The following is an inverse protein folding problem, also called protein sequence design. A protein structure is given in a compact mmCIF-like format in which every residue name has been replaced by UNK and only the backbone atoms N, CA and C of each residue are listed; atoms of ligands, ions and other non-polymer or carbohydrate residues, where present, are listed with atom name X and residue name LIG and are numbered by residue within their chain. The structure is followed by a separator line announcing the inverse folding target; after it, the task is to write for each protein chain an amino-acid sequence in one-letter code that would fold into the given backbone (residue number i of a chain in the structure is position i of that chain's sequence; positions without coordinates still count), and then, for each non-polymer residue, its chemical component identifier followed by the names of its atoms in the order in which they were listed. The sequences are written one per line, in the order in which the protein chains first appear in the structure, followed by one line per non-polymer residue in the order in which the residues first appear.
data_IF_600869950754
#
_entry.id   IF_600869950754
#
_cell.length_a   1.000
_cell.length_b   1.000
_cell.length_c   1.000
_cell.angle_alpha   90.00
_cell.angle_beta   90.00
_cell.angle_gamma   90.00
#
_symmetry.space_group_name_H-M   'P 1'
#
loop_
_entity.id
_entity.type
_entity.pdbx_description
1 polymer ?
#
# COMPACT_ATOMS: atom_id res chain seq x y z
N UNK A 1 13.30 0.74 32.38
CA UNK A 1 13.86 0.42 31.09
C UNK A 1 13.01 1.29 29.94
N UNK A 2 13.53 2.56 29.99
CA UNK A 2 12.63 3.56 29.46
C UNK A 2 12.54 3.25 27.51
N UNK A 3 12.07 2.77 27.00
CA UNK A 3 12.06 2.65 25.58
C UNK A 3 11.69 3.96 25.04
N UNK A 4 12.72 5.05 24.69
CA UNK A 4 12.20 6.33 24.40
C UNK A 4 12.52 5.69 22.84
N UNK A 5 11.48 6.58 22.06
CA UNK A 5 10.78 6.55 20.58
C UNK A 5 12.05 6.95 19.80
N UNK A 6 12.12 5.98 18.81
CA UNK A 6 13.34 6.13 17.50
C UNK A 6 13.18 7.62 16.97
N UNK A 7 12.97 8.20 17.72
CA UNK A 7 12.38 10.11 17.40
C UNK A 7 13.00 10.39 18.52
N UNK A 8 13.91 9.84 19.85
CA UNK A 8 14.88 10.89 20.84
C UNK A 8 16.23 9.82 20.68
N UNK A 9 16.44 8.82 19.92
CA UNK A 9 17.43 7.99 20.03
C UNK A 9 18.42 9.10 19.55
N UNK A 10 19.86 8.91 19.49
CA UNK A 10 20.92 9.79 19.23
C UNK A 10 20.92 9.25 17.31
N UNK A 11 21.20 10.04 16.52
CA UNK A 11 21.59 9.57 15.22
C UNK A 11 22.13 8.71 14.63
N UNK A 12 23.03 8.00 15.88
CA UNK A 12 24.25 7.08 15.14
C UNK A 12 23.33 5.73 15.62
N UNK A 13 22.65 5.65 16.72
CA UNK A 13 21.59 4.39 16.17
C UNK A 13 20.26 4.35 15.38
N UNK A 14 19.84 5.90 14.92
CA UNK A 14 19.17 5.68 14.00
C UNK A 14 18.80 4.99 12.59
N UNK A 15 20.44 5.59 12.37
CA UNK A 15 20.53 5.56 10.99
C UNK A 15 20.84 4.00 10.65
N UNK A 16 21.81 3.43 11.04
CA UNK A 16 21.99 2.04 11.28
C UNK A 16 20.94 1.73 11.35
N UNK A 17 19.62 1.68 11.93
CA UNK A 17 18.50 0.87 12.11
C UNK A 17 17.54 0.83 11.11
N UNK A 18 17.71 2.04 10.51
CA UNK A 18 16.76 2.59 9.17
C UNK A 18 17.46 1.88 8.07
N UNK A 19 18.64 1.51 7.94
CA UNK A 19 19.50 0.88 6.78
C UNK A 19 19.46 -0.21 7.01
N UNK A 20 19.69 -1.13 7.86
CA UNK A 20 19.44 -2.66 8.47
C UNK A 20 17.79 -3.00 7.83
N UNK A 21 16.83 -2.17 8.22
CA UNK A 21 14.99 -2.31 7.94
C UNK A 21 15.33 -2.26 6.66
N UNK A 22 16.00 -0.99 5.55
CA UNK A 22 15.80 -1.06 4.35
C UNK A 22 16.06 -2.59 3.82
N UNK A 23 17.56 -3.12 4.31
CA UNK A 23 18.66 -3.97 3.08
C UNK A 23 17.57 -5.28 3.42
N UNK A 24 16.89 -5.70 4.84
CA UNK A 24 16.26 -6.96 4.89
C UNK A 24 14.94 -6.79 4.45
N UNK A 25 14.21 -5.43 3.99
CA UNK A 25 13.43 -5.50 3.26
C UNK A 25 13.17 -5.59 1.37
N UNK A 26 14.53 -4.63 1.25
CA UNK A 26 15.32 -5.39 -0.04
C UNK A 26 15.40 -7.17 -0.63
N UNK A 27 16.08 -7.33 0.55
CA UNK A 27 15.68 -8.83 0.66
C UNK A 27 14.47 -9.42 0.51
N UNK A 28 13.83 -9.32 1.53
CA UNK A 28 12.66 -10.04 1.31
C UNK A 28 11.58 -9.42 0.12
N UNK A 29 11.86 -8.41 -0.58
CA UNK A 29 10.95 -8.22 -1.65
C UNK A 29 11.47 -9.44 -2.56
N UNK A 30 12.83 -10.17 -2.70
CA UNK A 30 12.79 -11.24 -3.67
C UNK A 30 12.05 -12.55 -3.61
N UNK A 31 11.40 -12.84 -3.38
CA UNK A 31 10.80 -14.10 -3.07
C UNK A 31 9.08 -13.35 -2.23
N UNK A 32 8.05 -14.20 -2.84
CA UNK A 32 6.71 -13.96 -2.83
C UNK A 32 6.50 -14.38 -1.28
N UNK A 33 7.13 -14.82 -0.51
CA UNK A 33 6.92 -14.95 0.64
C UNK A 33 7.58 -13.94 1.82
N UNK A 34 8.50 -13.26 1.94
CA UNK A 34 8.90 -12.30 1.98
C UNK A 34 8.43 -10.97 1.37
N UNK A 35 7.88 -11.00 -0.11
CA UNK A 35 6.60 -10.00 -0.04
C UNK A 35 5.42 -9.75 0.61
N UNK A 36 5.32 -10.78 0.98
CA UNK A 36 3.59 -10.97 2.20
C UNK A 36 4.30 -10.32 2.99
N UNK A 37 5.32 -10.95 3.96
CA UNK A 37 5.65 -10.22 4.90
C UNK A 37 6.00 -9.11 5.21
N UNK A 38 6.54 -8.11 4.22
CA UNK A 38 6.91 -6.36 3.56
C UNK A 38 5.48 -5.95 3.37
N UNK A 39 4.35 -6.74 2.69
CA UNK A 39 2.97 -5.74 2.64
C UNK A 39 2.59 -6.09 4.82
N UNK A 40 2.85 -6.88 5.10
CA UNK A 40 2.43 -6.65 6.65
C UNK A 40 2.98 -5.53 7.32
N UNK A 41 4.36 -5.63 7.52
CA UNK A 41 5.17 -4.42 7.84
C UNK A 41 4.88 -3.58 7.24
N UNK A 42 4.31 -3.46 6.40
CA UNK A 42 3.94 -1.45 5.42
C UNK A 42 2.28 -1.40 6.69
N UNK A 43 1.88 -2.49 6.37
CA UNK A 43 0.37 -2.36 7.16
C UNK A 43 0.46 -2.11 8.33
N UNK A 44 1.61 -2.53 9.35
CA UNK A 44 1.54 -1.92 10.42
C UNK A 44 1.94 -0.61 10.51
N UNK A 45 2.92 0.00 10.04
CA UNK A 45 3.71 0.98 9.70
C UNK A 45 2.60 1.96 9.33
N UNK A 46 1.99 1.57 8.32
CA UNK A 46 0.18 2.95 8.12
C UNK A 46 -0.09 2.67 9.22
N UNK A 47 -0.69 1.78 9.76
CA UNK A 47 -1.71 1.87 11.18
C UNK A 47 -0.85 2.91 12.00
N UNK A 48 0.53 2.77 12.21
CA UNK A 48 0.90 3.89 13.60
C UNK A 48 1.28 5.33 13.01
N UNK A 49 1.06 5.75 11.59
CA UNK A 49 0.90 6.64 10.55
C UNK A 49 -0.55 7.48 10.88
N UNK A 50 -1.16 7.21 10.62
CA UNK A 50 -2.91 7.20 10.57
C UNK A 50 -2.89 7.68 12.07
N UNK A 51 -2.56 6.76 13.28
CA UNK A 51 -2.91 6.99 14.27
C UNK A 51 -1.62 8.38 14.91
N UNK A 52 -0.66 8.57 14.65
CA UNK A 52 -0.04 9.43 14.75
C UNK A 52 -0.29 10.69 14.19
N UNK A 53 -0.85 10.51 13.13
CA UNK A 53 -1.74 11.82 12.23
C UNK A 53 -2.69 12.18 13.21
N UNK A 54 -3.19 11.42 13.65
CA UNK A 54 -4.45 11.71 14.34
C UNK A 54 -3.97 12.60 16.24
N UNK A 55 -3.29 11.96 16.41
CA UNK A 55 -2.78 12.61 17.94
C UNK A 55 -2.13 13.82 17.70
N UNK A 56 -1.19 13.88 16.61
CA UNK A 56 -0.80 15.07 16.46
C UNK A 56 -1.50 16.20 15.94
N UNK A 57 -2.93 16.16 15.30
CA UNK A 57 -3.67 16.81 15.54
C UNK A 57 -4.95 17.02 16.62
N UNK A 58 -4.72 16.18 17.64
CA UNK A 58 -5.08 16.41 18.29
C UNK A 58 -4.93 17.28 19.54
N UNK A 59 -5.94 18.30 20.65
CA UNK A 59 -5.78 19.27 21.84
C UNK A 59 -4.70 18.38 22.61
N UNK A 60 -4.99 16.91 22.74
CA UNK A 60 -3.91 15.95 23.51
C UNK A 60 -2.61 16.51 23.53
N UNK A 61 -1.81 16.84 22.38
CA UNK A 61 -0.43 16.93 22.12
C UNK A 61 -0.48 18.03 22.70
N UNK A 62 -0.79 19.16 22.88
CA UNK A 62 -0.90 20.18 23.47
C UNK A 62 -0.51 20.49 25.52
N UNK A 63 -1.03 19.26 25.05
CA UNK A 63 -1.59 19.05 27.04
C UNK A 63 -0.57 18.40 27.36
N UNK A 64 0.37 17.70 26.15
CA UNK A 64 1.55 17.19 26.85
C UNK A 64 1.39 15.80 27.40
N UNK A 65 0.56 15.32 26.62
CA UNK A 65 0.30 13.72 26.67
C UNK A 65 0.94 12.90 25.31
N UNK A 66 1.94 12.44 25.55
CA UNK A 66 3.13 11.57 24.53
C UNK A 66 2.29 10.62 23.65
N UNK A 67 2.98 10.26 22.61
CA UNK A 67 2.07 9.74 21.67
C UNK A 67 2.17 8.28 22.18
N UNK A 68 2.98 7.86 22.67
CA UNK A 68 2.83 6.49 23.61
C UNK A 68 1.60 6.14 24.60
N UNK A 69 1.21 6.91 25.58
CA UNK A 69 0.82 7.18 26.35
C UNK A 69 -1.09 7.15 25.64
N UNK A 70 -0.87 7.83 24.59
CA UNK A 70 -2.31 8.25 23.51
C UNK A 70 -2.29 6.64 23.15
N UNK A 71 -1.06 6.04 22.19
CA UNK A 71 -1.23 4.14 21.67
C UNK A 71 -1.72 3.65 23.13
N UNK A 72 -1.72 3.89 24.32
CA UNK A 72 -1.80 2.96 25.08
C UNK A 72 -3.13 2.89 25.57
N UNK A 73 -3.86 4.00 25.27
CA UNK A 73 -5.31 4.21 26.08
C UNK A 73 -6.19 3.53 25.01
N UNK A 74 -5.55 3.23 23.70
CA UNK A 74 -6.48 2.44 22.98
C UNK A 74 -6.53 1.16 22.75
N UNK A 75 -7.10 0.02 22.96
CA UNK A 75 -7.52 -0.76 22.73
C UNK A 75 -6.80 -1.97 21.55
N UNK A 76 -5.97 -2.60 21.70
CA UNK A 76 -5.52 -3.32 20.58
C UNK A 76 -3.87 -2.49 20.06
N UNK A 77 -3.78 -1.26 20.29
CA UNK A 77 -2.85 -0.49 19.60
C UNK A 77 -1.10 -0.54 20.47
N UNK A 78 -1.23 -0.89 21.45
CA UNK A 78 -0.36 -1.09 22.49
C UNK A 78 1.06 -1.52 22.22
N UNK A 79 1.33 -2.23 20.90
CA UNK A 79 2.44 -2.45 19.68
C UNK A 79 2.72 -1.12 18.98
N UNK A 80 1.54 0.01 18.57
CA UNK A 80 2.11 0.97 17.84
C UNK A 80 3.15 2.12 18.19
N UNK A 81 3.16 1.65 19.75
CA UNK A 81 4.55 2.92 20.45
C UNK A 81 5.49 3.12 19.70
N UNK A 82 6.20 1.56 19.31
CA UNK A 82 7.08 1.55 18.69
C UNK A 82 7.39 1.25 17.02
N UNK A 83 8.15 1.36 16.41
CA UNK A 83 8.40 1.13 14.79
C UNK A 83 8.01 -0.15 15.02
N UNK A 84 7.44 -0.67 13.72
CA UNK A 84 7.03 -2.12 13.64
C UNK A 84 8.70 -2.60 13.10
N UNK A 85 9.37 -3.82 13.74
CA UNK A 85 10.25 -4.65 13.32
C UNK A 85 9.75 -6.07 12.32
N UNK A 86 10.96 -6.01 11.98
CA UNK A 86 10.83 -7.72 10.80
C UNK A 86 10.66 -8.56 12.21
N UNK A 87 11.97 -9.13 12.94
CA UNK A 87 11.58 -10.15 13.67
C UNK A 87 11.36 -9.89 15.23
N UNK A 88 11.96 -9.31 16.07
CA UNK A 88 11.67 -8.88 17.06
C UNK A 88 10.56 -8.45 17.52
N UNK A 89 9.64 -8.73 18.38
CA UNK A 89 8.24 -8.74 19.45
C UNK A 89 8.51 -7.31 20.18
N UNK A 90 7.55 -6.77 19.64
CA UNK A 90 7.47 -4.93 20.22
C UNK A 90 7.44 -5.56 21.71
N UNK A 91 7.82 -4.55 22.95
CA UNK A 91 7.39 -4.81 24.13
C UNK A 91 6.45 -4.25 24.41
N UNK A 92 5.10 -5.16 24.21
CA UNK A 92 3.80 -5.01 25.02
C UNK A 92 3.81 -4.85 26.72
N UNK A 93 3.31 -4.17 27.05
CA UNK A 93 2.97 -3.67 28.37
C UNK A 93 1.53 -4.93 28.74
N UNK A 94 2.07 -5.49 30.08
CA UNK A 94 1.26 -6.90 30.42
C UNK A 94 1.64 -7.90 29.97
N UNK A 95 3.17 -8.40 29.11
CA UNK A 95 3.05 -9.58 28.17
C UNK A 95 3.12 -10.40 29.62
N UNK A 96 2.20 -11.84 29.72
CA UNK A 96 2.04 -12.81 30.00
C UNK A 96 2.61 -12.96 31.16
N UNK A 97 2.13 -13.07 32.33
CA UNK A 97 2.94 -13.54 33.80
C UNK A 97 3.73 -14.86 33.33
N UNK A 98 5.02 -14.89 34.27
CA UNK A 98 6.15 -15.83 34.60
C UNK A 98 5.44 -17.56 34.46
N UNK A 99 4.09 -17.44 34.06
CA UNK A 99 3.41 -19.04 33.85
C UNK A 99 3.82 -19.38 31.99
N UNK A 100 4.34 -18.57 31.55
CA UNK A 100 4.62 -19.04 29.97
C UNK A 100 6.39 -19.63 30.38
N UNK A 101 6.52 -20.91 29.75
CA UNK A 101 7.98 -21.29 29.80
C UNK A 101 9.05 -20.53 29.12
N UNK A 102 10.27 -20.30 29.72
CA UNK A 102 10.93 -19.21 29.28
C UNK A 102 11.66 -19.57 27.62
N UNK A 103 11.29 -21.08 26.99
CA UNK A 103 11.71 -21.09 25.44
C UNK A 103 10.54 -20.72 25.14
N UNK A 104 9.50 -20.35 25.24
CA UNK A 104 7.87 -19.62 24.27
C UNK A 104 7.93 -18.57 24.66
N UNK A 105 8.74 -17.66 25.31
CA UNK A 105 8.70 -16.63 25.71
C UNK A 105 10.01 -15.82 24.90
N UNK A 106 11.55 -16.82 24.58
CA UNK A 106 12.42 -16.46 23.83
C UNK A 106 11.88 -16.79 22.19
N UNK A 107 10.86 -17.36 22.12
CA UNK A 107 10.61 -17.70 20.54
C UNK A 107 9.69 -16.60 20.36
N UNK A 108 8.47 -16.39 21.07
CA UNK A 108 7.78 -15.33 20.74
C UNK A 108 8.58 -13.79 20.60
N UNK A 109 9.38 -13.52 21.46
CA UNK A 109 10.35 -12.46 21.09
C UNK A 109 11.06 -12.08 19.65
N UNK A 110 11.87 -13.15 19.58
CA UNK A 110 12.30 -13.71 18.49
C UNK A 110 11.55 -13.29 16.92
N UNK A 111 10.52 -14.31 16.99
CA UNK A 111 9.99 -14.10 15.76
C UNK A 111 8.74 -13.46 15.75
N UNK A 112 7.90 -13.23 16.87
CA UNK A 112 6.12 -12.92 17.39
C UNK A 112 6.28 -11.44 16.18
N UNK A 113 7.11 -10.68 15.95
CA UNK A 113 7.23 -9.58 14.85
C UNK A 113 6.76 -10.62 13.20
N UNK A 114 7.72 -11.25 13.28
CA UNK A 114 7.53 -12.12 12.10
C UNK A 114 6.26 -12.51 11.60
N UNK A 115 6.08 -13.52 12.48
CA UNK A 115 4.76 -13.57 12.68
C UNK A 115 3.55 -13.05 12.47
N UNK A 116 3.38 -11.57 12.81
CA UNK A 116 2.57 -10.73 13.08
C UNK A 116 2.81 -9.78 11.40
N UNK A 117 3.78 -9.85 11.02
CA UNK A 117 3.99 -9.01 9.87
C UNK A 117 3.22 -10.22 9.00
N UNK A 118 3.72 -11.82 8.74
CA UNK A 118 2.72 -12.43 7.67
C UNK A 118 1.65 -12.52 8.14
N UNK A 119 1.22 -12.76 9.28
CA UNK A 119 -0.52 -13.07 8.88
C UNK A 119 -1.25 -11.25 8.36
N UNK A 120 -0.42 -10.56 9.14
CA UNK A 120 -1.50 -8.87 8.37
C UNK A 120 -1.38 -9.06 6.91
N UNK A 121 0.46 -9.27 6.45
CA UNK A 121 0.39 -9.30 4.73
C UNK A 121 -0.74 -10.52 3.98
N UNK A 122 -0.73 -11.71 4.67
CA UNK A 122 -1.42 -12.84 4.00
C UNK A 122 -2.98 -12.07 4.27
N UNK A 123 -3.41 -11.34 4.85
CA UNK A 123 -4.97 -10.75 5.45
C UNK A 123 -4.92 -9.42 4.29
N UNK A 124 -4.19 -8.63 4.42
CA UNK A 124 -3.90 -7.70 3.52
C UNK A 124 -3.21 -8.12 2.01
N UNK A 125 -2.85 -9.25 1.40
CA UNK A 125 -3.00 -9.04 0.19
C UNK A 125 -3.83 -10.40 -0.50
N UNK A 126 -4.23 -10.82 0.50
CA UNK A 126 -5.96 -11.90 0.09
C UNK A 126 -7.00 -10.46 -0.52
N UNK A 127 -7.32 -9.90 0.45
CA UNK A 127 -8.25 -9.03 0.13
C UNK A 127 -8.00 -7.87 -0.64
N UNK A 128 -6.59 -7.66 -1.72
CA UNK A 128 -6.17 -6.89 -2.34
C UNK A 128 -6.71 -7.41 -3.53
N UNK A 129 -5.93 -9.00 -3.45
CA UNK A 129 -5.49 -9.27 -4.59
C UNK A 129 -7.66 -10.05 -4.86
N UNK A 130 -8.38 -10.39 -4.32
CA UNK A 130 -9.86 -10.49 -4.61
C UNK A 130 -10.73 -9.58 -5.65
N UNK A 131 -9.78 -8.47 -5.23
CA UNK A 131 -11.18 -6.98 -6.20
C UNK A 131 -9.53 -6.72 -7.08
N UNK A 132 -8.48 -6.89 -7.43
CA UNK A 132 -7.70 -6.82 -8.12
C UNK A 132 -7.30 -7.94 -9.44
N UNK A 133 -7.61 -9.63 -8.98
CA UNK A 133 -7.87 -10.06 -9.59
C UNK A 133 -8.32 -10.39 -10.87
N UNK A 134 -10.12 -10.04 -10.80
CA UNK A 134 -10.88 -9.90 -11.52
C UNK A 134 -9.91 -8.96 -13.10
N UNK A 135 -9.54 -7.97 -12.84
CA UNK A 135 -8.88 -7.01 -13.76
C UNK A 135 -7.86 -7.34 -14.52
N UNK A 136 -6.95 -8.32 -13.71
CA UNK A 136 -5.74 -8.83 -14.10
C UNK A 136 -5.82 -9.58 -14.57
N UNK A 137 -6.85 -10.79 -14.29
CA UNK A 137 -7.03 -11.58 -14.96
C UNK A 137 -7.88 -11.22 -16.64
N UNK A 138 -8.17 -10.72 -16.98
CA UNK A 138 -8.87 -9.76 -18.43
C UNK A 138 -7.30 -9.15 -19.43
N UNK A 139 -6.88 -8.46 -18.59
CA UNK A 139 -5.43 -8.09 -18.93
C UNK A 139 -4.46 -9.23 -19.21
N UNK A 140 -4.15 -10.31 -19.00
CA UNK A 140 -3.47 -11.52 -19.15
C UNK A 140 -4.10 -12.02 -20.49
N UNK A 141 -6.06 -12.42 -20.18
CA UNK A 141 -6.38 -12.99 -21.42
C UNK A 141 -6.25 -12.25 -23.05
N UNK A 142 -6.65 -10.76 -22.50
CA UNK A 142 -6.75 -9.53 -23.80
C UNK A 142 -4.97 -9.38 -24.21
N UNK A 143 -3.86 -9.86 -23.69
CA UNK A 143 -2.77 -9.96 -23.88
C UNK A 143 -2.55 -11.27 -24.77
N UNK A 144 -3.21 -12.16 -24.24
CA UNK A 144 -2.76 -13.81 -24.84
C UNK A 144 -3.59 -14.13 -26.08
N UNK A 145 -4.66 -13.48 -26.10
CA UNK A 145 -5.47 -13.11 -27.49
C UNK A 145 -4.86 -11.64 -28.42
N UNK A 146 -4.40 -10.91 -27.97
CA UNK A 146 -3.80 -9.75 -28.55
C UNK A 146 -2.85 -10.49 -29.48
N UNK A 147 -1.79 -11.15 -28.67
CA UNK A 147 -0.16 -11.56 -28.76
C UNK A 147 -0.53 -12.83 -30.14
N UNK A 148 -1.42 -13.43 -29.31
CA UNK A 148 -2.04 -14.53 -30.64
C UNK A 148 -2.37 -13.75 -32.32
N UNK A 149 -3.24 -12.71 -32.14
CA UNK A 149 -3.63 -11.90 -33.68
C UNK A 149 -2.14 -11.88 -34.45
N UNK A 150 -0.98 -11.10 -33.18
CA UNK A 150 0.25 -10.57 -34.48
C UNK A 150 0.87 -11.88 -35.23
N UNK A 151 0.84 -12.86 -34.39
CA UNK A 151 1.38 -14.61 -35.26
C UNK A 151 0.49 -15.46 -35.76
N UNK A 152 -0.33 -15.72 -35.24
CA UNK A 152 -1.62 -16.15 -36.20
C UNK A 152 -2.44 -15.81 -37.08
N UNK A 153 -2.64 -14.22 -37.07
CA UNK A 153 -3.26 -13.16 -37.92
C UNK A 153 -5.07 -13.87 -37.63
N UNK A 154 -5.19 -13.96 -36.76
CA UNK A 154 -6.94 -14.31 -36.16
C UNK A 154 -7.64 -13.00 -35.84
N UNK A 155 -7.68 -12.39 -36.96
CA UNK A 155 -8.46 -11.16 -36.95
C UNK A 155 -9.47 -11.49 -35.97
N UNK A 156 -10.18 -12.15 -36.55
CA UNK A 156 -11.61 -12.40 -35.65
C UNK A 156 -11.81 -12.53 -34.02
N UNK A 157 -10.63 -12.57 -33.44
CA UNK A 157 -10.37 -12.61 -31.80
C UNK A 157 -9.84 -10.75 -31.71
N UNK A 158 -9.63 -10.08 -32.71
CA UNK A 158 -8.96 -8.95 -32.41
C UNK A 158 -9.62 -7.98 -31.69
N UNK A 159 -11.14 -7.75 -31.80
CA UNK A 159 -12.50 -7.47 -31.10
C UNK A 159 -12.16 -7.46 -29.58
N UNK A 160 -12.56 -9.11 -29.45
CA UNK A 160 -12.74 -9.26 -28.14
C UNK A 160 -11.19 -9.17 -27.25
N UNK A 161 -9.88 -9.17 -27.81
CA UNK A 161 -8.83 -9.37 -26.80
C UNK A 161 -8.73 -7.32 -26.70
N UNK A 162 -9.45 -6.64 -27.49
CA UNK A 162 -9.38 -5.01 -27.08
C UNK A 162 -10.22 -5.01 -26.23
N UNK A 163 -11.25 -5.72 -26.60
CA UNK A 163 -12.88 -5.63 -25.52
C UNK A 163 -12.08 -6.04 -23.97
N UNK A 164 -11.80 -7.42 -24.27
CA UNK A 164 -11.72 -7.42 -22.79
C UNK A 164 -10.16 -6.61 -21.95
N UNK A 165 -9.06 -6.24 -22.73
CA UNK A 165 -8.16 -5.21 -22.28
C UNK A 165 -9.36 -3.92 -21.74
N UNK A 166 -10.10 -3.28 -22.19
CA UNK A 166 -10.32 -2.11 -21.82
C UNK A 166 -11.37 -2.52 -20.87
N UNK A 167 -11.87 -3.11 -20.97
CA UNK A 167 -13.22 -3.59 -19.78
C UNK A 167 -12.24 -4.15 -18.45
N UNK A 168 -10.90 -4.65 -18.65
CA UNK A 168 -10.21 -4.92 -17.39
C UNK A 168 -9.67 -3.93 -16.79
N UNK A 169 -9.16 -2.98 -17.94
CA UNK A 169 -8.69 -1.35 -17.34
C UNK A 169 -10.09 -0.46 -16.57
N UNK A 170 -11.02 -0.59 -17.00
CA UNK A 170 -12.02 0.45 -16.32
C UNK A 170 -12.21 -0.36 -15.42
N UNK A 171 -12.64 -1.64 -14.73
CA UNK A 171 -12.56 -2.74 -13.71
C UNK A 171 -11.36 -2.33 -12.88
N UNK A 172 -10.09 -2.31 -13.15
CA UNK A 172 -9.23 -1.74 -12.75
C UNK A 172 -8.99 -0.34 -11.89
N UNK A 173 -9.78 0.39 -12.77
CA UNK A 173 -9.69 1.96 -12.26
C UNK A 173 -10.72 2.13 -11.15
N UNK A 174 -11.90 1.65 -11.60
CA UNK A 174 -13.24 1.35 -10.19
C UNK A 174 -12.38 0.57 -9.13
N UNK A 175 -11.56 -0.17 -8.66
CA UNK A 175 -11.15 -1.08 -8.03
C UNK A 175 -10.54 0.13 -6.83
N UNK A 176 -8.99 0.67 -7.67
CA UNK A 176 -8.34 1.80 -7.12
C UNK A 176 -9.13 3.10 -6.73
N UNK A 177 -10.22 3.52 -7.13
CA UNK A 177 -11.03 4.29 -6.47
C UNK A 177 -11.03 3.94 -4.79
N UNK A 178 -11.24 2.75 -4.58
CA UNK A 178 -11.67 1.83 -3.60
C UNK A 178 -10.70 1.25 -2.46
N UNK A 179 -9.79 0.36 -3.32
CA UNK A 179 -8.68 -0.11 -2.43
C UNK A 179 -7.96 0.28 -2.07
N UNK A 180 -7.43 2.14 -2.03
CA UNK A 180 -6.12 2.41 -1.51
C UNK A 180 -6.90 2.55 -0.37
N UNK A 181 -7.75 3.02 0.22
CA UNK A 181 -8.32 3.73 1.71
C UNK A 181 -9.25 2.57 2.31
N UNK A 182 -10.02 1.06 1.79
CA UNK A 182 -9.93 -0.05 2.12
C UNK A 182 -8.91 -0.51 2.93
N UNK A 183 -7.80 -0.12 2.18
CA UNK A 183 -6.53 -0.94 3.14
C UNK A 183 -5.96 -0.33 4.15
N UNK A 184 -5.75 0.97 4.10
CA UNK A 184 -5.90 1.65 5.14
C UNK A 184 -6.83 1.48 6.36
N UNK A 185 -8.19 1.58 6.33
CA UNK A 185 -8.86 1.02 7.05
C UNK A 185 -9.06 -0.32 7.38
N UNK A 186 -8.40 -1.11 6.75
CA UNK A 186 -7.86 -2.67 7.37
C UNK A 186 -6.69 -2.29 8.34
N UNK A 187 -5.93 -1.66 8.11
CA UNK A 187 -4.52 -1.14 8.38
C UNK A 187 -4.75 -0.25 9.84
N UNK A 188 -5.53 0.25 10.09
CA UNK A 188 -6.13 1.22 11.08
C UNK A 188 -6.85 0.14 12.43
N UNK A 189 -7.86 -0.59 11.77
CA UNK A 189 -8.70 -1.55 12.40
C UNK A 189 -7.96 -2.84 13.27
N UNK A 190 -7.65 -2.85 12.23
CA UNK A 190 -6.90 -4.96 11.95
C UNK A 190 -7.78 -5.40 12.24
N UNK A 191 -9.03 -5.42 11.55
CA UNK A 191 -9.64 -6.53 11.17
C UNK A 191 -10.06 -6.24 9.60
N UNK A 192 -10.03 -7.58 8.75
CA UNK A 192 -9.77 -7.66 7.59
C UNK A 192 -11.43 -7.19 6.74
N UNK A 193 -12.45 -7.39 7.65
CA UNK A 193 -13.68 -7.19 7.71
C UNK A 193 -13.99 -5.98 7.07
N UNK A 194 -13.63 -4.96 7.74
CA UNK A 194 -13.14 -3.45 7.38
C UNK A 194 -13.25 -2.72 5.91
N UNK A 195 -12.25 -3.76 5.08
CA UNK A 195 -11.61 -3.75 4.07
C UNK A 195 -13.07 -4.18 2.94
N UNK A 196 -13.97 -4.84 2.84
CA UNK A 196 -15.52 -5.68 2.68
C UNK A 196 -16.79 -4.50 2.86
N UNK A 197 -16.29 -3.04 3.71
CA UNK A 197 -17.36 -2.57 4.09
C UNK A 197 -17.50 -1.35 2.56
N UNK A 198 -18.14 -1.99 1.47
CA UNK A 198 -18.30 -1.35 0.78
C UNK A 198 -18.48 -0.11 1.11
N UNK A 199 -19.79 0.16 1.30
CA UNK A 199 -20.51 1.07 1.56
C UNK A 199 -19.83 2.21 2.12
N UNK A 200 -19.20 1.64 3.38
CA UNK A 200 -18.33 3.20 4.43
C UNK A 200 -17.00 3.53 3.19
N UNK A 201 -16.08 2.60 2.74
CA UNK A 201 -14.81 2.72 2.08
C UNK A 201 -14.96 3.50 0.56
N UNK A 202 -16.78 3.00 0.07
CA UNK A 202 -16.84 3.72 -1.04
C UNK A 202 -17.06 5.25 -0.76
N UNK A 203 -18.42 5.34 0.04
CA UNK A 203 -18.90 7.25 0.68
C UNK A 203 -17.44 7.69 1.33
N UNK A 204 -16.51 7.00 1.46
CA UNK A 204 -15.31 7.92 2.26
C UNK A 204 -14.63 8.25 0.72
N UNK A 205 -14.49 7.36 -0.08
CA UNK A 205 -13.77 7.74 -1.22
C UNK A 205 -14.23 8.86 -2.15
N UNK A 206 -15.48 8.62 -2.86
CA UNK A 206 -16.26 9.43 -3.22
C UNK A 206 -16.54 11.21 -3.10
N UNK A 207 -16.50 11.29 -0.98
CA UNK A 207 -16.34 12.06 -0.19
C UNK A 207 -15.09 13.16 -0.39
N UNK A 208 -14.26 12.37 -0.95
CA UNK A 208 -12.97 12.73 -0.56
C UNK A 208 -11.90 12.58 -1.84
N UNK A 209 -12.63 13.31 -3.16
CA UNK A 209 -11.24 12.69 -4.15
C UNK A 209 -9.90 13.81 -4.54
N UNK A 210 -10.16 14.65 -3.78
CA UNK A 210 -8.66 15.90 -3.88
C UNK A 210 -8.26 14.46 -2.49
N UNK A 211 -7.86 14.34 -1.75
CA UNK A 211 -7.13 13.79 -1.07
C UNK A 211 -6.58 12.09 -1.24
N UNK A 212 -7.85 11.62 -2.63
CA UNK A 212 -7.05 10.58 -3.36
C UNK A 212 -6.05 10.57 -4.65
N UNK A 213 -6.51 12.13 -5.09
CA UNK A 213 -5.78 12.44 -6.42
C UNK A 213 -4.22 12.54 -6.23
N UNK A 214 -3.54 13.10 -5.38
CA UNK A 214 -2.00 12.82 -5.10
C UNK A 214 -1.66 11.15 -4.75
N UNK A 215 -2.19 10.65 -4.24
CA UNK A 215 -2.26 9.17 -3.84
C UNK A 215 -2.13 8.37 -5.53
N UNK A 216 -3.21 8.63 -5.97
CA UNK A 216 -3.12 8.03 -7.50
C UNK A 216 -2.06 8.80 -8.54
N UNK A 217 -1.31 10.03 -8.68
CA UNK A 217 -0.29 10.57 -8.96
C UNK A 217 0.84 9.64 -8.31
N UNK A 218 1.22 9.59 -7.09
CA UNK A 218 1.93 8.93 -6.24
C UNK A 218 1.96 7.34 -6.76
N UNK A 219 1.06 6.77 -7.19
CA UNK A 219 1.08 5.53 -7.48
C UNK A 219 1.83 5.39 -9.06
N UNK A 220 1.11 6.69 -9.58
CA UNK A 220 1.13 6.59 -11.29
C UNK A 220 3.02 6.50 -11.82
N UNK A 221 3.51 7.79 -11.07
CA UNK A 221 4.72 8.06 -11.07
C UNK A 221 6.12 6.77 -10.00
N UNK A 222 5.40 6.44 -9.45
CA UNK A 222 6.40 5.25 -8.50
C UNK A 222 6.09 3.93 -9.68
N UNK A 223 4.89 3.64 -10.00
CA UNK A 223 4.38 2.30 -11.10
C UNK A 223 5.45 2.64 -12.28
N UNK A 224 5.83 4.07 -13.04
CA UNK A 224 6.57 4.20 -14.07
C UNK A 224 7.86 4.22 -13.50
N UNK A 225 8.30 4.40 -12.77
CA UNK A 225 9.51 3.75 -12.63
C UNK A 225 9.60 2.40 -12.13
N UNK A 226 9.04 1.44 -11.89
CA UNK A 226 8.86 0.52 -11.15
C UNK A 226 8.82 -0.45 -12.72
N UNK A 227 8.30 0.08 -13.35
CA UNK A 227 7.92 -0.14 -14.81
C UNK A 227 9.51 0.02 -16.09
N UNK A 228 9.86 1.20 -15.65
CA UNK A 228 11.28 1.27 -16.04
C UNK A 228 12.11 0.42 -15.90
N UNK A 229 12.26 0.03 -14.17
CA UNK A 229 13.49 -0.98 -13.97
C UNK A 229 12.42 -2.45 -14.70
N UNK A 230 11.47 -2.60 -14.44
CA UNK A 230 11.06 -4.06 -15.45
C UNK A 230 11.64 -4.23 -17.22
N UNK A 231 11.45 -3.14 -17.84
CA UNK A 231 11.70 -3.22 -18.68
C UNK A 231 13.87 -3.22 -19.57
N UNK A 232 14.27 -2.23 -18.42
CA UNK A 232 15.46 -2.85 -18.81
C UNK A 232 16.87 -3.72 -19.13
N UNK A 233 16.50 -4.97 -17.83
CA UNK A 233 17.00 -6.08 -18.34
C UNK A 233 16.52 -6.92 -20.14
N UNK A 234 15.57 -5.99 -20.85
CA UNK A 234 15.84 -6.33 -22.35
C UNK A 234 16.65 -5.56 -23.14
N UNK A 235 16.72 -4.24 -22.54
CA UNK A 235 17.88 -3.06 -23.52
C UNK A 235 19.14 -3.75 -23.03
N UNK A 236 19.18 -3.45 -21.46
CA UNK A 236 20.81 -4.24 -21.50
C UNK A 236 21.12 -5.51 -21.83
N UNK A 237 20.41 -6.37 -22.04
CA UNK A 237 20.77 -7.87 -22.16
C UNK A 237 20.74 -8.28 -23.53
N UNK A 238 20.23 -7.03 -24.26
CA UNK A 238 20.64 -7.27 -26.04
C UNK A 238 21.96 -6.74 -26.25
N UNK A 239 22.93 -6.59 -25.41
CA UNK A 239 24.28 -6.52 -26.23
C UNK A 239 25.16 -7.87 -26.17
N UNK A 240 26.24 -7.70 -27.27
CA UNK A 240 26.95 -8.85 -27.32
C UNK A 240 28.05 -9.43 -26.04
N UNK A 241 27.68 -8.94 -25.22
CA UNK A 241 28.50 -9.58 -24.08
C UNK A 241 27.90 -10.61 -23.49
N UNK A 242 26.37 -10.48 -23.81
CA UNK A 242 26.00 -11.47 -22.92
C UNK A 242 25.71 -12.57 -23.48
N UNK A 243 25.69 -12.99 -25.00
CA UNK A 243 25.91 -13.69 -26.20
C UNK A 243 27.00 -14.73 -25.27
N UNK A 244 28.28 -14.58 -24.95
CA UNK A 244 28.81 -14.93 -24.19
C UNK A 244 28.33 -15.55 -23.39
N UNK A 245 27.91 -15.34 -22.47
CA UNK A 245 27.48 -15.19 -20.73
C UNK A 245 27.61 -16.76 -20.95
N UNK A 246 28.53 -17.34 -19.66
CA UNK A 246 27.26 -19.40 -19.61
C UNK A 246 26.28 -18.67 -18.86
N UNK A 247 25.08 -19.60 -18.13
CA UNK A 247 23.75 -19.81 -17.97
C UNK A 247 23.76 -19.03 -16.53
N UNK A 248 25.03 -19.66 -15.56
CA UNK A 248 24.97 -19.38 -14.46
C UNK A 248 25.84 -17.80 -14.28
N UNK A 249 26.44 -17.43 -15.22
CA UNK A 249 26.77 -15.84 -15.16
C UNK A 249 25.48 -15.23 -15.41
N UNK A 250 24.69 -15.12 -16.26
CA UNK A 250 23.56 -14.45 -16.56
C UNK A 250 22.39 -14.34 -15.55
N UNK A 251 22.14 -16.21 -14.82
CA UNK A 251 21.63 -15.86 -13.61
C UNK A 251 21.80 -15.18 -12.40
N UNK A 252 23.31 -14.96 -12.53
CA UNK A 252 23.98 -14.47 -11.38
C UNK A 252 24.00 -12.74 -11.18
N UNK A 253 23.77 -12.12 -12.59
CA UNK A 253 23.80 -11.08 -13.32
C UNK A 253 21.75 -10.75 -12.95
N UNK A 254 21.02 -11.43 -13.39
CA UNK A 254 19.70 -11.19 -12.69
C UNK A 254 19.38 -10.77 -11.99
N UNK A 255 19.99 -11.67 -10.91
CA UNK A 255 20.02 -12.15 -9.61
C UNK A 255 20.07 -10.57 -8.48
N UNK A 256 21.37 -10.28 -9.21
CA UNK A 256 21.60 -9.28 -8.91
C UNK A 256 21.29 -7.50 -9.10
N UNK A 257 20.67 -7.80 -10.36
CA UNK A 257 19.88 -6.81 -11.10
C UNK A 257 18.77 -6.49 -10.28
N UNK A 258 17.60 -7.83 -10.32
CA UNK A 258 16.52 -7.74 -9.40
C UNK A 258 17.04 -7.32 -7.92
N UNK A 259 17.94 -7.73 -7.28
CA UNK A 259 18.63 -7.54 -5.86
C UNK A 259 18.56 -5.76 -5.85
N UNK A 260 19.11 -5.15 -6.87
CA UNK A 260 19.21 -3.51 -7.04
C UNK A 260 17.64 -2.65 -6.99
N UNK A 261 17.45 -3.34 -8.19
CA UNK A 261 15.73 -3.01 -8.31
C UNK A 261 14.67 -3.30 -7.30
N UNK A 262 15.00 -3.79 -6.33
CA UNK A 262 14.37 -4.09 -5.20
C UNK A 262 14.63 -3.15 -4.09
N UNK A 263 15.74 -2.48 -4.03
CA UNK A 263 16.70 -1.17 -3.85
C UNK A 263 15.29 0.25 -4.15
N UNK A 264 14.76 0.15 -5.50
CA UNK A 264 13.69 0.64 -5.70
C UNK A 264 12.60 0.36 -4.80
N UNK A 265 12.38 -0.59 -5.94
CA UNK A 265 10.78 -0.91 -5.39
C UNK A 265 10.11 -0.63 -3.64
N UNK A 266 11.21 -1.58 -2.95
CA UNK A 266 11.01 -1.36 -1.22
C UNK A 266 10.17 0.47 -1.47
N UNK A 267 11.38 1.32 -0.89
CA UNK A 267 11.24 2.71 -1.25
C UNK A 267 9.54 3.33 -1.58
N UNK A 268 9.50 2.85 -3.15
CA UNK A 268 8.49 3.13 -4.21
C UNK A 268 7.15 2.39 -3.53
N UNK A 269 7.00 1.19 -3.26
CA UNK A 269 6.10 0.75 -2.67
C UNK A 269 5.96 1.43 -1.10
N UNK A 270 6.80 1.45 -0.19
CA UNK A 270 6.21 2.04 1.31
C UNK A 270 5.88 3.41 1.17
N UNK A 271 6.21 4.33 0.74
CA UNK A 271 5.90 5.42 0.17
C UNK A 271 4.82 5.90 -0.07
N UNK A 272 4.14 4.88 -1.17
CA UNK A 272 2.88 5.12 -1.76
C UNK A 272 1.81 4.77 -0.99
N UNK A 273 1.86 3.86 -0.22
CA UNK A 273 1.54 3.12 1.17
C UNK A 273 1.23 4.06 2.08
N UNK A 274 2.33 4.76 2.22
CA UNK A 274 2.19 6.10 3.77
C UNK A 274 1.26 7.05 2.87
N UNK A 275 1.24 7.39 2.02
CA UNK A 275 0.59 8.24 1.30
C UNK A 275 -0.86 7.95 1.39
N UNK A 276 -1.84 6.96 1.06
CA UNK A 276 -2.97 6.53 1.65
C UNK A 276 -2.83 6.24 2.60
N UNK A 277 -2.33 6.42 3.70
CA UNK A 277 -2.42 6.04 4.94
C UNK A 277 -2.84 7.59 5.51
N UNK A 278 -1.50 8.79 4.90
CA UNK A 278 -2.03 10.04 5.32
C UNK A 278 -3.22 10.90 4.64
N UNK A 279 -3.27 10.22 3.66
CA UNK A 279 -5.33 10.58 2.69
C UNK A 279 -6.58 9.88 4.00
N UNK A 280 -6.34 8.43 4.04
CA UNK A 280 -7.42 7.97 4.97
C UNK A 280 -7.30 8.70 6.17
N UNK A 281 -5.89 9.12 7.03
CA UNK A 281 -5.76 10.47 8.54
C UNK A 281 -7.21 10.99 8.27
N UNK A 282 -6.52 11.98 7.14
CA UNK A 282 -7.41 13.21 6.84
C UNK A 282 -8.86 13.24 6.99
N UNK A 283 -9.11 11.52 5.85
CA UNK A 283 -10.40 11.95 5.11
C UNK A 283 -11.75 11.31 6.34
N UNK A 284 -11.00 10.95 7.83
CA UNK A 284 -11.47 9.94 8.96
C UNK A 284 -11.59 11.13 9.75
N UNK A 285 -10.70 11.89 9.88
CA UNK A 285 -10.92 13.01 10.81
C UNK A 285 -12.00 14.27 10.37
N UNK A 286 -12.04 14.28 9.17
CA UNK A 286 -12.81 15.28 8.27
C UNK A 286 -14.37 14.87 8.36
N UNK A 287 -14.15 13.36 8.11
CA UNK A 287 -16.07 12.63 8.56
C UNK A 287 -16.14 12.86 9.66
N UNK A 288 -15.61 12.83 10.55
CA UNK A 288 -15.65 12.38 12.15
C UNK A 288 -15.97 13.97 12.70
N UNK A 289 -15.57 14.72 12.50
CA UNK A 289 -15.55 16.11 13.02
C UNK A 289 -17.22 16.84 12.18
N UNK A 290 -17.31 16.58 11.08
CA UNK A 290 -18.46 16.75 10.60
C UNK A 290 -19.60 16.56 11.00
N UNK A 291 -19.61 15.25 11.07
CA UNK A 291 -21.03 14.20 12.04
C UNK A 291 -20.08 12.97 12.56
N UNK A 292 -20.18 13.42 14.13
CA UNK A 292 -19.44 11.72 14.38
C UNK A 292 -20.52 11.02 14.53
N UNK A 293 -21.85 11.26 14.84
CA UNK A 293 -23.21 10.52 15.10
C UNK A 293 -22.99 9.32 13.11
N UNK A 294 -23.09 10.36 12.07
CA UNK A 294 -23.40 9.71 11.16
C UNK A 294 -21.61 9.48 10.05
N UNK A 295 -20.89 9.06 10.79
CA UNK A 295 -20.09 9.40 9.76
C UNK A 295 -19.68 7.88 9.52
N UNK A 296 -19.29 7.27 8.21
CA UNK A 296 -18.91 6.47 8.11
C UNK A 296 -18.19 5.29 8.79
N UNK A 297 -17.73 5.52 9.66
CA UNK A 297 -16.60 5.09 10.49
C UNK A 297 -17.31 3.80 11.26
N UNK A 298 -16.20 2.89 11.25
CA UNK A 298 -16.28 1.63 12.69
C UNK A 298 -16.30 2.20 13.71
N UNK A 299 -16.74 1.43 14.51
CA UNK A 299 -16.91 1.45 16.20
C UNK A 299 -15.47 1.77 16.91
N UNK A 300 -14.67 0.79 16.80
CA UNK A 300 -13.36 1.19 16.99
C UNK A 300 -12.25 2.55 16.54
N UNK A 301 -12.70 3.01 15.22
CA UNK A 301 -12.11 4.22 14.63
C UNK A 301 -13.04 5.58 15.13
N UNK A 302 -14.40 5.25 15.27
CA UNK A 302 -14.93 6.33 16.49
C UNK A 302 -15.04 6.29 17.69
N UNK A 303 -14.42 5.49 18.64
CA UNK A 303 -14.08 5.44 19.89
C UNK A 303 -12.56 5.85 19.57
N UNK A 304 -11.36 5.51 19.00
CA UNK A 304 -10.14 6.35 18.96
C UNK A 304 -10.11 8.06 18.39
N UNK A 305 -11.09 8.31 17.62
CA UNK A 305 -11.43 9.91 17.16
C UNK A 305 -11.73 10.58 18.64
N UNK A 306 -13.05 10.05 19.10
CA UNK A 306 -13.61 10.22 20.41
C UNK A 306 -12.92 11.08 21.16
N UNK A 307 -11.85 9.32 21.56
CA UNK A 307 -10.50 9.60 22.97
C UNK A 307 -9.62 11.02 22.51
N UNK A 308 -9.78 11.67 21.27
CA UNK A 308 -8.96 12.54 20.78
C UNK A 308 -9.64 14.24 21.70
N UNK A 309 -10.56 14.05 21.25
CA UNK A 309 -11.54 15.18 21.87
C UNK A 309 -11.35 16.13 20.66
N UNK A 310 -11.59 16.26 19.56
CA UNK A 310 -11.66 17.25 18.43
C UNK A 310 -12.74 18.27 18.74
N UNK A 311 -12.26 19.29 19.57
CA UNK A 311 -13.27 20.12 19.68
C UNK A 311 -13.72 20.66 18.00
N UNK A 312 -15.16 20.05 17.83
CA UNK A 312 -15.76 20.84 16.54
C UNK A 312 -15.41 22.27 16.91
N UNK A 313 -14.63 23.10 16.09
CA UNK A 313 -14.55 24.13 15.87
C UNK A 313 -15.91 24.31 15.03
N UNK A 314 -16.98 25.04 15.89
CA UNK A 314 -18.11 25.49 15.39
C UNK A 314 -18.05 26.94 14.79
N UNK A 315 -16.97 26.98 13.85
CA UNK A 315 -16.79 27.84 13.40
C UNK A 315 -18.07 27.95 12.43
N UNK A 316 -19.54 28.80 13.02
CA UNK A 316 -20.49 28.96 12.13
C UNK A 316 -20.54 30.19 12.23
N UNK A 317 -19.30 30.89 11.26
CA UNK A 317 -19.68 31.74 10.47
C UNK A 317 -20.70 31.50 9.82
N UNK A 318 -21.80 32.49 9.57
CA UNK A 318 -23.04 32.41 8.81
C UNK A 318 -22.17 32.80 7.16
N UNK A 319 -22.26 32.36 6.15
CA UNK A 319 -21.34 32.52 4.76
C UNK A 319 -23.01 33.33 4.15
N UNK A 320 -23.12 34.11 3.42
CA UNK A 320 -24.27 34.82 2.94
C UNK A 320 -24.83 33.44 2.10
N UNK A 321 -25.79 33.52 1.52
CA UNK A 321 -26.44 32.44 0.72
C UNK A 321 -25.89 32.75 -0.59
N UNK A 322 -25.09 34.12 -1.09
CA UNK A 322 -24.98 34.03 -2.32
C UNK A 322 -23.44 33.35 -2.67
N UNK A 323 -22.63 33.52 -1.83
CA UNK A 323 -21.71 32.67 -1.67
C UNK A 323 -21.83 31.08 -1.36
N UNK A 324 -22.45 30.54 -0.76
CA UNK A 324 -23.15 29.32 -0.74
C UNK A 324 -23.08 28.86 -2.03
N UNK A 325 -24.18 29.57 -3.26
CA UNK A 325 -24.35 29.07 -4.46
C UNK A 325 -23.09 28.74 -5.49
N UNK A 326 -22.19 29.54 -5.20
CA UNK A 326 -20.92 29.63 -6.05
C UNK A 326 -20.19 28.76 -5.56
N UNK A 327 -19.91 28.29 -4.19
CA UNK A 327 -18.72 27.56 -3.70
C UNK A 327 -19.16 26.40 -3.53
N UNK A 328 -20.88 25.75 -3.79
CA UNK A 328 -21.37 24.78 -4.20
C UNK A 328 -20.81 24.10 -5.14
N UNK A 329 -20.91 25.24 -6.49
CA UNK A 329 -20.79 24.80 -7.75
C UNK A 329 -19.73 24.59 -7.83
N UNK A 330 -18.29 25.21 -7.55
CA UNK A 330 -17.18 25.27 -7.54
C UNK A 330 -16.73 23.98 -6.95
N UNK A 331 -17.29 23.30 -5.87
CA UNK A 331 -16.64 22.29 -5.16
C UNK A 331 -17.24 20.92 -5.70
N UNK A 332 -18.54 21.41 -6.76
CA UNK A 332 -18.76 20.04 -7.67
C UNK A 332 -18.01 19.88 -8.79
N UNK A 333 -17.75 21.06 -9.22
CA UNK A 333 -16.89 21.19 -10.67
C UNK A 333 -15.25 20.37 -10.25
N UNK A 334 -14.43 20.83 -8.81
CA UNK A 334 -13.49 20.41 -8.63
C UNK A 334 -13.48 19.01 -8.20
N UNK A 335 -14.58 18.55 -7.47
CA UNK A 335 -14.71 17.24 -7.02
C UNK A 335 -15.10 16.08 -8.24
N UNK A 336 -15.28 16.47 -9.37
CA UNK A 336 -15.53 15.97 -10.31
C UNK A 336 -14.19 15.87 -11.55
N UNK A 337 -13.41 17.03 -11.74
CA UNK A 337 -12.31 17.39 -12.13
C UNK A 337 -11.32 15.98 -10.89
N UNK A 338 -11.34 16.22 -9.97
CA UNK A 338 -10.68 15.08 -9.29
C UNK A 338 -10.58 14.01 -9.49
N UNK A 339 -11.89 13.32 -9.45
CA UNK A 339 -11.96 12.08 -9.65
C UNK A 339 -11.95 11.89 -10.76
N UNK A 340 -12.34 12.89 -12.45
CA UNK A 340 -11.67 12.19 -13.37
C UNK A 340 -10.04 12.41 -13.31
N UNK A 341 -9.29 12.71 -12.99
CA UNK A 341 -8.14 13.10 -13.07
C UNK A 341 -7.32 12.06 -12.33
N UNK A 342 -7.85 11.55 -11.06
CA UNK A 342 -7.65 10.03 -10.47
C UNK A 342 -7.69 8.85 -10.68
N UNK A 343 -8.77 8.79 -11.71
CA UNK A 343 -9.02 7.95 -12.90
C UNK A 343 -8.39 7.82 -13.96
N UNK A 344 -7.92 8.76 -13.92
CA UNK A 344 -6.96 8.62 -15.61
C UNK A 344 -5.54 8.68 -14.58
N UNK A 345 -5.06 8.68 -13.52
CA UNK A 345 -3.89 8.89 -12.97
C UNK A 345 -4.17 6.67 -13.08
N UNK A 346 -5.04 6.49 -12.29
CA UNK A 346 -5.09 4.88 -12.43
C UNK A 346 -4.98 4.12 -13.40
N UNK A 347 -5.44 4.88 -14.77
CA UNK A 347 -5.33 4.03 -16.06
C UNK A 347 -4.34 4.12 -16.33
N UNK A 348 -3.44 5.49 -16.17
CA UNK A 348 -1.94 5.44 -16.49
C UNK A 348 -0.90 3.94 -15.49
N UNK A 349 -1.58 3.98 -14.51
CA UNK A 349 -0.85 2.86 -13.84
C UNK A 349 -1.06 1.05 -14.39
N UNK A 350 -2.73 1.17 -15.22
CA UNK A 350 -2.81 0.04 -15.86
C UNK A 350 -2.07 0.02 -17.31
N UNK A 351 -1.94 1.46 -18.13
CA UNK A 351 -1.23 1.53 -19.42
C UNK A 351 0.25 1.07 -19.05
N UNK A 352 0.81 1.17 -18.11
CA UNK A 352 2.02 1.09 -17.42
C UNK A 352 2.43 -0.82 -17.35
N UNK A 353 1.48 -1.58 -17.24
CA UNK A 353 1.85 -2.79 -17.39
C UNK A 353 1.62 -3.73 -18.42
N UNK A 354 0.65 -3.28 -19.77
CA UNK A 354 0.84 -3.44 -21.20
C UNK A 354 1.96 -2.92 -21.93
N UNK A 355 2.79 -1.48 -21.31
CA UNK A 355 4.37 -1.20 -21.67
C UNK A 355 5.18 -2.11 -21.43
N UNK A 356 5.05 -2.29 -20.26
CA UNK A 356 6.43 -3.37 -19.65
C UNK A 356 6.23 -4.67 -20.43
N UNK A 357 4.93 -5.12 -20.54
CA UNK A 357 4.77 -6.74 -21.00
C UNK A 357 4.94 -6.74 -22.39
N UNK A 358 4.40 -5.31 -23.12
CA UNK A 358 5.46 -5.22 -24.70
C UNK A 358 6.35 -5.56 -24.89
N UNK A 359 7.37 -4.91 -24.06
CA UNK A 359 9.12 -4.65 -24.06
C UNK A 359 9.22 -5.91 -23.50
N UNK A 360 9.19 -6.05 -22.02
CA UNK A 360 9.69 -7.07 -21.87
C UNK A 360 8.55 -8.14 -21.17
N UNK A 361 7.98 -8.87 -21.85
CA UNK A 361 6.69 -9.94 -21.51
C UNK A 361 7.30 -10.92 -20.36
N UNK A 362 6.78 -11.26 -19.85
CA UNK A 362 7.06 -12.47 -18.46
C UNK A 362 5.30 -12.87 -18.12
N UNK A 363 5.59 -13.76 -18.20
CA UNK A 363 4.45 -14.88 -18.52
C UNK A 363 3.66 -14.98 -16.62
N UNK A 364 1.96 -14.75 -16.67
CA UNK A 364 1.40 -15.10 -15.74
C UNK A 364 1.64 -14.21 -14.81
N UNK A 365 2.36 -14.84 -13.86
CA UNK A 365 2.91 -13.74 -12.19
C UNK A 365 3.05 -12.41 -12.71
N UNK A 366 3.41 -11.92 -13.74
CA UNK A 366 3.53 -10.39 -13.81
C UNK A 366 2.76 -9.80 -14.78
N UNK A 367 1.68 -10.22 -14.62
CA UNK A 367 0.33 -9.97 -15.03
C UNK A 367 -0.71 -9.70 -13.56
N UNK A 368 -0.54 -10.80 -13.03
CA UNK A 368 -1.60 -11.17 -11.79
C UNK A 368 -0.97 -10.35 -10.73
N UNK A 369 0.36 -9.80 -10.86
CA UNK A 369 1.14 -9.39 -9.46
C UNK A 369 1.10 -7.42 -9.75
N UNK A 370 0.86 -6.79 -9.56
CA UNK A 370 0.99 -5.10 -9.82
C UNK A 370 2.40 -4.76 -8.49
N UNK A 371 3.62 -4.73 -8.55
CA UNK A 371 4.63 -4.80 -7.64
C UNK A 371 4.14 -3.83 -6.85
N UNK A 372 3.20 -2.51 -7.22
CA UNK A 372 3.14 -1.22 -6.28
C UNK A 372 1.45 -1.52 -5.28
N UNK A 373 0.89 -2.18 -5.78
CA UNK A 373 -0.43 -2.95 -5.36
C UNK A 373 -0.82 -3.81 -4.75
N UNK A 374 -0.31 -5.10 -5.32
CA UNK A 374 -0.70 -6.54 -4.79
C UNK A 374 0.86 -6.91 -3.75
N UNK A 375 2.33 -7.47 -4.18
CA UNK A 375 3.25 -7.88 -3.73
C UNK A 375 4.50 -7.03 -3.59
N UNK A 376 5.28 -6.41 -3.53
CA UNK A 376 6.25 -5.64 -3.41
C UNK A 376 7.48 -7.09 -3.57
N UNK A 377 7.29 -7.70 -5.07
CA UNK A 377 7.70 -8.28 -5.61
C UNK A 377 8.28 -8.21 -6.97
N UNK A 378 9.28 -8.51 -7.63
CA UNK A 378 9.67 -7.93 -9.04
C UNK A 378 10.71 -9.20 -9.63
N UNK A 379 11.14 -10.32 -8.58
CA UNK A 379 12.29 -10.98 -9.18
C UNK A 379 11.83 -11.80 -10.16
N UNK A 380 11.55 -11.57 -11.84
CA UNK A 380 11.59 -12.69 -12.63
C UNK A 380 12.30 -13.06 -13.08
N UNK A 381 13.07 -14.66 -12.78
CA UNK A 381 14.23 -15.57 -13.65
C UNK A 381 13.88 -16.10 -14.35
N UNK A 382 13.64 -15.73 -15.95
CA UNK A 382 13.56 -17.30 -16.85
C UNK A 382 13.64 -18.38 -16.41
N UNK A 383 12.24 -19.67 -16.61
CA UNK A 383 12.52 -20.91 -16.26
C UNK A 383 13.69 -21.16 -16.95
N UNK A 384 14.26 -21.69 -17.25
CA UNK A 384 15.35 -21.77 -18.68
C UNK A 384 16.77 -21.81 -18.02
N UNK A 385 17.00 -20.49 -16.72
CA UNK A 385 18.06 -20.46 -16.29
C UNK A 385 17.69 -20.93 -14.48
N UNK A 386 16.86 -21.71 -14.36
CA UNK A 386 16.59 -21.99 -13.11
C UNK A 386 16.95 -23.44 -12.89
N UNK A 387 17.43 -23.80 -11.67
CA UNK A 387 18.71 -24.97 -11.89
C UNK A 387 17.59 -26.30 -11.82
#
# INVERSE_FOLDING_TARGET
MTNILVADRPWYVRYPLVVWQFLVGVVLCQTLLGAVVVVGWTTRLMQRQILLAWWKKSPLRNQGTDFSEFAASLTGTCAQRALPNWCLAEPAPGSPSLAVGRVRRAWNIAIGSLCLNFRQGVAAALSILVFSLPATSLWLYSWVLGWNISFFKLYEQAELGAALGLFGIALFVLVMLYVPLAHARQAVTGQWRSFFDLRANGLLAWRHPLEMLPVALIFALASGAVMLARIAPYYIGSGESFATMSIEQLRNWLENYYLFAGGLLLPAYVLAWLAVAKAYARAAVQEYVADPVTCPLGDAEREALAGLKYEAEHDSTPAHRLHRGTSWTLNQAATAAALGLTSLAWFGVAAQVYIAQFFNYLPGAAWLNHPLVLLPWIKYIPPGLIP
#
